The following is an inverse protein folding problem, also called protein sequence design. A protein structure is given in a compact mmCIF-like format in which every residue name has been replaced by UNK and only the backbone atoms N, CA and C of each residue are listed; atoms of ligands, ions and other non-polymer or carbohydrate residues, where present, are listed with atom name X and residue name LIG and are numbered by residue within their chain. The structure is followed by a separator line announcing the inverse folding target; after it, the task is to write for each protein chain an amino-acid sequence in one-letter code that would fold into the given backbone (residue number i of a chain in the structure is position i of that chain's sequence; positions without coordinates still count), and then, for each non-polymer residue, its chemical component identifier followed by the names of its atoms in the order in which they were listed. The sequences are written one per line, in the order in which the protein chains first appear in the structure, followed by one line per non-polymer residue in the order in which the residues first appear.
data_IF_343062650453
#
_entry.id   IF_343062650453
#
_cell.length_a   1.000
_cell.length_b   1.000
_cell.length_c   1.000
_cell.angle_alpha   90.00
_cell.angle_beta   90.00
_cell.angle_gamma   90.00
#
_symmetry.space_group_name_H-M   'P 1'
#
loop_
_entity.id
_entity.type
_entity.pdbx_description
1 polymer ?
#
# COMPACT_ATOMS: atom_id res chain seq x y z
N UNK A 1 6.23 28.97 -0.63
CA UNK A 1 4.99 28.88 -1.50
C UNK A 1 3.73 28.98 -0.41
N UNK A 2 2.87 29.61 -0.96
CA UNK A 2 1.84 30.47 0.26
C UNK A 2 0.37 29.35 -1.30
N UNK A 3 -0.26 28.72 -0.28
CA UNK A 3 -1.35 28.18 -0.69
C UNK A 3 -2.69 28.87 0.55
N UNK A 4 -3.15 29.90 0.24
CA UNK A 4 -3.90 30.44 0.67
C UNK A 4 -5.47 29.85 0.32
N UNK A 5 -6.81 29.52 1.52
CA UNK A 5 -7.53 28.61 0.72
C UNK A 5 -8.40 28.86 2.23
N UNK A 6 -8.74 29.56 2.48
CA UNK A 6 -10.08 30.12 3.52
C UNK A 6 -11.45 30.17 2.94
N UNK A 7 -11.78 29.13 2.76
CA UNK A 7 -13.27 29.20 2.74
C UNK A 7 -13.87 28.01 3.18
N UNK A 8 -14.83 28.64 4.61
CA UNK A 8 -15.51 27.67 5.55
C UNK A 8 -15.70 26.07 5.05
N UNK A 9 -14.88 25.52 5.72
CA UNK A 9 -15.01 24.27 5.54
C UNK A 9 -15.99 23.33 6.01
N UNK A 10 -16.90 22.64 5.72
CA UNK A 10 -18.18 22.13 5.84
C UNK A 10 -17.93 20.63 6.60
N UNK A 11 -17.33 20.75 7.91
CA UNK A 11 -17.29 19.33 8.55
C UNK A 11 -18.26 18.52 8.04
N UNK A 12 -18.21 17.22 7.21
CA UNK A 12 -19.22 15.97 6.30
C UNK A 12 -18.52 14.86 7.20
N UNK A 13 -19.77 14.40 8.07
CA UNK A 13 -19.81 12.90 8.32
C UNK A 13 -19.44 12.00 7.26
N UNK A 14 -18.44 11.05 7.18
CA UNK A 14 -18.00 10.17 6.00
C UNK A 14 -17.09 8.90 6.97
N UNK A 15 -17.08 8.15 6.13
CA UNK A 15 -17.05 6.47 7.12
C UNK A 15 -15.96 6.44 6.46
N UNK A 16 -14.76 5.92 7.45
CA UNK A 16 -13.43 5.02 6.77
C UNK A 16 -13.33 4.04 5.98
N UNK A 17 -12.36 4.41 5.07
CA UNK A 17 -11.62 3.46 4.84
C UNK A 17 -11.55 2.10 5.03
N UNK A 18 -10.88 2.42 6.42
CA UNK A 18 -9.80 1.06 6.77
C UNK A 18 -10.31 0.43 8.12
N UNK A 19 -10.95 1.10 8.99
CA UNK A 19 -12.34 0.99 9.88
C UNK A 19 -13.73 0.70 10.27
N UNK A 20 -14.10 1.54 9.19
CA UNK A 20 -15.43 1.50 8.87
C UNK A 20 -16.09 2.06 9.46
N UNK A 21 -15.70 3.09 10.74
CA UNK A 21 -15.89 3.70 11.96
C UNK A 21 -16.60 5.43 10.84
N UNK A 22 -17.59 5.73 11.65
CA UNK A 22 -17.73 7.18 10.87
C UNK A 22 -16.95 8.39 11.40
N UNK A 23 -16.46 9.30 10.78
CA UNK A 23 -15.71 10.44 11.71
C UNK A 23 -16.48 12.16 10.71
N UNK A 24 -15.66 12.80 11.58
CA UNK A 24 -15.84 14.37 10.87
C UNK A 24 -14.76 14.48 9.78
N UNK A 25 -15.26 14.72 8.86
CA UNK A 25 -13.80 15.03 7.28
C UNK A 25 -13.44 16.50 8.37
N UNK A 26 -12.66 16.43 8.17
CA UNK A 26 -11.98 18.35 7.94
C UNK A 26 -11.65 18.64 6.54
N UNK A 27 -11.46 18.07 5.73
CA UNK A 27 -10.98 17.82 4.72
C UNK A 27 -11.82 17.37 3.28
N UNK A 28 -12.72 17.78 2.13
CA UNK A 28 -13.40 17.27 1.52
C UNK A 28 -12.48 15.45 0.81
N UNK A 29 -11.53 15.66 0.97
CA UNK A 29 -10.43 14.44 0.65
C UNK A 29 -10.18 13.74 1.47
N UNK A 30 -10.39 13.72 2.80
CA UNK A 30 -10.19 13.22 3.86
C UNK A 30 -10.90 11.26 3.69
N UNK A 31 -10.23 10.71 3.92
CA UNK A 31 -10.85 9.32 3.62
C UNK A 31 -11.02 7.97 4.55
N UNK A 32 -9.74 8.57 5.82
CA UNK A 32 -9.77 8.29 7.19
C UNK A 32 -9.84 9.07 8.18
N UNK A 33 -10.15 8.07 9.43
CA UNK A 33 -10.74 8.61 10.37
C UNK A 33 -9.76 9.16 11.38
N UNK A 34 -8.07 8.53 10.87
CA UNK A 34 -7.10 8.91 11.75
C UNK A 34 -5.48 8.69 10.91
N UNK A 35 -4.40 9.35 11.31
CA UNK A 35 -3.11 9.10 10.98
C UNK A 35 -2.86 7.17 10.69
N UNK A 36 -3.32 6.72 11.76
CA UNK A 36 -2.93 5.23 12.10
C UNK A 36 -3.51 4.61 10.80
N UNK A 37 -5.40 4.48 10.79
CA UNK A 37 -5.76 4.12 9.69
C UNK A 37 -5.43 4.88 8.15
N UNK A 38 -5.00 5.84 8.11
CA UNK A 38 -3.98 6.30 6.56
C UNK A 38 -2.94 5.33 6.62
N UNK A 39 -2.24 5.19 7.74
CA UNK A 39 -0.61 4.06 7.73
C UNK A 39 -1.23 2.35 7.48
N UNK A 40 -2.22 2.25 8.03
CA UNK A 40 -2.46 0.67 7.64
C UNK A 40 -2.59 0.64 6.51
N UNK A 41 -3.77 1.68 5.87
CA UNK A 41 -3.90 1.27 4.65
C UNK A 41 -2.74 1.21 3.52
N UNK A 42 -1.26 2.27 3.86
CA UNK A 42 -0.32 2.21 3.21
C UNK A 42 0.68 1.00 3.67
N UNK A 43 0.55 0.62 4.87
CA UNK A 43 1.67 -0.43 5.07
C UNK A 43 0.73 -1.79 4.14
N UNK A 44 -0.61 -2.13 4.17
CA UNK A 44 -1.42 -2.98 3.33
C UNK A 44 -0.84 -3.33 1.53
N UNK A 45 -0.85 -1.57 1.16
CA UNK A 45 -0.40 -1.74 0.14
C UNK A 45 1.33 -2.09 -0.28
N UNK A 46 1.94 -1.54 0.62
CA UNK A 46 3.51 -1.49 0.82
C UNK A 46 3.57 -3.59 0.53
N UNK A 47 2.69 -4.00 1.96
CA UNK A 47 3.43 -5.77 1.83
C UNK A 47 2.59 -6.02 0.49
N UNK A 48 1.63 -5.85 0.07
CA UNK A 48 1.33 -6.98 -1.14
C UNK A 48 2.01 -6.79 -2.07
N UNK A 49 2.59 -5.41 -2.49
CA UNK A 49 3.76 -4.87 -3.66
C UNK A 49 5.23 -5.95 -3.15
N UNK A 50 5.61 -5.92 -1.72
CA UNK A 50 6.76 -6.58 -1.65
C UNK A 50 6.08 -8.11 -1.52
N UNK A 51 4.97 -8.69 -1.26
CA UNK A 51 5.02 -10.11 -1.50
C UNK A 51 5.16 -10.27 -3.01
N UNK A 52 4.83 -9.94 -4.04
CA UNK A 52 4.91 -9.53 -5.48
C UNK A 52 6.43 -10.15 -5.47
N UNK A 53 7.17 -9.12 -5.71
CA UNK A 53 8.51 -8.68 -5.92
C UNK A 53 9.25 -10.09 -5.23
N UNK A 54 8.91 -10.92 -3.96
CA UNK A 54 9.55 -11.59 -3.45
C UNK A 54 9.12 -12.96 -3.92
N UNK A 55 7.65 -13.39 -4.36
CA UNK A 55 7.35 -14.11 -5.12
C UNK A 55 8.36 -14.09 -6.94
N UNK A 56 8.65 -13.14 -7.46
CA UNK A 56 9.11 -12.68 -8.83
C UNK A 56 11.04 -13.22 -8.84
N UNK A 57 11.55 -12.95 -7.60
CA UNK A 57 13.00 -13.32 -7.14
C UNK A 57 12.65 -14.84 -6.63
N UNK A 58 11.94 -15.18 -6.16
CA UNK A 58 11.78 -16.66 -5.72
C UNK A 58 11.60 -17.52 -7.17
N UNK A 59 10.92 -17.11 -8.39
CA UNK A 59 10.85 -17.71 -9.42
C UNK A 59 12.78 -17.87 -10.54
N UNK A 60 12.72 -16.79 -10.14
CA UNK A 60 14.09 -16.12 -10.73
C UNK A 60 15.16 -17.17 -10.41
N UNK A 61 15.47 -17.23 -8.64
CA UNK A 61 15.94 -18.05 -7.74
C UNK A 61 15.69 -19.55 -8.57
N UNK A 62 14.83 -19.77 -8.42
CA UNK A 62 14.57 -21.53 -8.91
C UNK A 62 15.18 -21.58 -10.42
N UNK A 63 14.88 -20.96 -11.69
CA UNK A 63 15.67 -20.81 -12.83
C UNK A 63 17.02 -20.66 -12.68
N UNK A 64 17.90 -20.26 -11.90
CA UNK A 64 19.19 -20.13 -11.96
C UNK A 64 19.86 -21.50 -10.88
N UNK A 65 19.03 -21.89 -10.46
CA UNK A 65 19.36 -23.12 -9.84
C UNK A 65 18.98 -24.75 -11.38
N UNK A 66 18.00 -24.60 -11.59
CA UNK A 66 17.39 -25.66 -12.33
C UNK A 66 18.64 -25.44 -13.54
N UNK A 67 18.95 -24.05 -14.24
CA UNK A 67 20.03 -23.85 -15.02
C UNK A 67 21.26 -25.25 -14.38
N UNK A 68 21.87 -24.84 -13.53
CA UNK A 68 23.12 -24.73 -12.96
C UNK A 68 23.21 -26.56 -12.95
N UNK A 69 21.95 -27.01 -11.74
CA UNK A 69 21.65 -28.56 -12.14
C UNK A 69 21.66 -28.96 -13.89
N UNK A 70 21.20 -28.46 -15.04
CA UNK A 70 21.15 -28.74 -16.07
C UNK A 70 22.51 -28.92 -16.35
N UNK A 71 23.59 -27.92 -15.99
CA UNK A 71 24.80 -27.62 -16.50
C UNK A 71 25.92 -28.88 -16.08
N UNK A 72 25.45 -29.03 -14.97
CA UNK A 72 25.86 -30.73 -13.99
C UNK A 72 25.99 -31.66 -14.74
N UNK A 73 24.73 -32.01 -15.13
CA UNK A 73 24.07 -33.07 -15.68
C UNK A 73 24.57 -33.59 -17.65
N UNK A 74 25.35 -32.25 -17.43
CA UNK A 74 25.91 -32.44 -19.07
C UNK A 74 27.22 -32.70 -19.26
N UNK A 75 28.04 -32.82 -18.27
CA UNK A 75 29.12 -33.50 -17.78
C UNK A 75 29.07 -35.23 -17.75
#
# INVERSE_FOLDING_TARGET
MKTKGSLTKKRVKKTCKTCGKMFIAKQKNAMYCSALCRQNKFNQRHKAYVSGLERELAIKKKAMKLKKQLQAMKV
#
